data_IF_868514807842
#
_entry.id   IF_868514807842
#
_cell.length_a   1.000
_cell.length_b   1.000
_cell.length_c   1.000
_cell.angle_alpha   90.00
_cell.angle_beta   90.00
_cell.angle_gamma   90.00
#
_symmetry.space_group_name_H-M   'P 1'
#
loop_
_entity.id
_entity.type
_entity.pdbx_description
1 polymer ?
#
# COMPACT_ATOMS: atom_id res chain seq x y z
N UNK A 1 -63.83 -0.41 4.48
CA UNK A 1 -63.49 -0.60 5.95
C UNK A 1 -63.72 -1.81 6.39
N UNK A 2 -62.56 -2.51 7.29
CA UNK A 2 -62.96 -3.84 7.91
C UNK A 2 -61.64 -4.33 7.27
N UNK A 3 -60.16 -4.44 8.08
CA UNK A 3 -59.82 -6.11 8.73
C UNK A 3 -58.14 -5.83 9.06
N UNK A 4 -58.46 -6.38 10.62
CA UNK A 4 -57.33 -6.73 11.19
C UNK A 4 -56.57 -7.76 10.93
N UNK A 5 -54.96 -8.35 11.12
CA UNK A 5 -54.94 -9.18 11.45
C UNK A 5 -53.01 -9.08 11.48
N UNK A 6 -52.74 -8.85 12.79
CA UNK A 6 -51.85 -9.81 13.47
C UNK A 6 -50.50 -10.72 12.90
N UNK A 7 -49.04 -10.54 13.44
CA UNK A 7 -48.36 -10.84 12.74
C UNK A 7 -48.05 -12.51 14.53
N UNK A 8 -47.67 -13.76 13.47
CA UNK A 8 -47.24 -14.81 14.49
C UNK A 8 -45.55 -14.22 14.61
N UNK A 9 -45.68 -14.41 16.45
CA UNK A 9 -44.56 -14.49 17.08
C UNK A 9 -44.38 -16.49 16.86
N UNK A 10 -42.96 -16.86 16.56
CA UNK A 10 -42.45 -17.99 16.49
C UNK A 10 -41.39 -17.55 17.69
N UNK A 11 -40.92 -18.80 18.32
CA UNK A 11 -40.53 -19.36 19.67
C UNK A 11 -40.11 -20.84 19.32
N UNK A 12 -38.81 -20.67 19.33
CA UNK A 12 -38.02 -22.31 19.90
C UNK A 12 -36.52 -21.95 19.58
N UNK A 13 -35.73 -22.23 20.82
CA UNK A 13 -35.80 -23.31 21.99
C UNK A 13 -34.21 -23.47 22.75
N UNK A 14 -34.27 -23.08 23.53
CA UNK A 14 -32.79 -23.65 24.65
C UNK A 14 -32.71 -25.23 24.61
N UNK A 15 -31.40 -25.62 24.31
CA UNK A 15 -30.68 -26.53 24.72
C UNK A 15 -29.23 -26.39 25.52
N UNK A 16 -28.82 -26.32 26.65
CA UNK A 16 -27.47 -26.69 27.31
C UNK A 16 -26.93 -27.62 27.21
N UNK A 17 -25.66 -27.76 27.35
CA UNK A 17 -24.68 -28.77 28.12
C UNK A 17 -24.35 -29.96 27.08
N UNK A 18 -22.94 -30.65 27.45
CA UNK A 18 -22.68 -31.51 27.84
C UNK A 18 -20.81 -31.30 28.00
N UNK A 19 -20.05 -31.41 28.66
CA UNK A 19 -18.63 -31.63 28.43
C UNK A 19 -18.04 -33.12 27.80
N UNK A 20 -17.44 -33.33 27.75
CA UNK A 20 -16.79 -34.35 28.28
C UNK A 20 -14.86 -34.06 27.53
N UNK A 21 -14.28 -34.31 28.67
CA UNK A 21 -12.62 -34.50 28.73
C UNK A 21 -12.01 -35.92 28.58
N UNK A 22 -11.54 -36.17 27.56
CA UNK A 22 -10.11 -37.35 27.74
C UNK A 22 -9.02 -37.07 26.99
N UNK A 23 -8.08 -36.55 28.53
CA UNK A 23 -6.54 -37.15 27.92
C UNK A 23 -6.21 -38.08 27.39
N UNK A 24 -4.56 -38.44 26.47
CA UNK A 24 -3.86 -39.50 26.50
C UNK A 24 -2.81 -38.90 26.57
N UNK A 25 -1.66 -39.57 27.20
CA UNK A 25 -0.31 -38.86 27.17
C UNK A 25 0.76 -39.49 26.55
N UNK A 26 2.08 -39.75 25.99
CA UNK A 26 3.31 -40.51 26.40
C UNK A 26 3.71 -40.22 24.71
N UNK A 27 5.13 -39.56 24.24
CA UNK A 27 6.72 -39.84 24.89
C UNK A 27 6.97 -40.47 23.88
N UNK A 28 8.20 -40.13 23.34
CA UNK A 28 9.89 -40.67 23.21
C UNK A 28 10.34 -40.07 22.09
N UNK A 29 11.51 -39.19 22.37
CA UNK A 29 12.48 -39.28 21.64
C UNK A 29 13.30 -40.28 21.68
N UNK A 30 14.53 -40.74 21.18
CA UNK A 30 15.66 -40.28 21.50
C UNK A 30 16.73 -39.85 19.93
N UNK A 31 17.39 -39.36 20.48
CA UNK A 31 18.84 -39.67 20.20
C UNK A 31 19.86 -39.99 19.08
N UNK A 32 20.70 -38.98 18.61
CA UNK A 32 22.34 -39.39 18.07
C UNK A 32 22.55 -37.96 16.88
N UNK A 33 23.31 -37.36 17.72
CA UNK A 33 24.88 -37.59 17.41
C UNK A 33 25.64 -36.90 16.11
N UNK A 34 26.34 -35.97 16.32
CA UNK A 34 26.87 -35.24 15.66
C UNK A 34 27.99 -35.91 14.46
N UNK A 35 28.50 -34.90 13.14
CA UNK A 35 29.29 -34.94 12.73
C UNK A 35 29.58 -33.85 11.48
N UNK A 36 30.74 -33.29 11.87
CA UNK A 36 32.31 -33.41 10.78
C UNK A 36 32.21 -31.69 9.81
N UNK A 37 33.07 -30.78 9.90
CA UNK A 37 33.16 -30.16 8.69
C UNK A 37 33.66 -30.85 7.66
N UNK A 38 34.06 -30.16 6.73
CA UNK A 38 34.98 -29.22 6.20
C UNK A 38 34.45 -28.03 5.59
N UNK A 39 35.33 -27.12 6.03
CA UNK A 39 36.24 -26.05 5.78
C UNK A 39 36.38 -26.10 4.18
N UNK A 40 35.75 -25.23 3.07
CA UNK A 40 36.45 -24.69 1.83
C UNK A 40 36.68 -23.35 1.93
N UNK A 41 37.79 -22.90 2.02
CA UNK A 41 37.84 -21.27 1.67
C UNK A 41 38.35 -21.19 0.14
N UNK A 42 37.04 -20.90 -0.48
CA UNK A 42 37.60 -20.09 -1.56
C UNK A 42 37.57 -18.36 -1.31
N UNK A 43 38.49 -18.02 -1.65
CA UNK A 43 38.84 -16.37 -2.24
C UNK A 43 38.47 -16.60 -3.59
N UNK A 44 37.47 -16.01 -3.45
CA UNK A 44 37.36 -15.25 -5.29
C UNK A 44 37.58 -13.78 -4.79
N UNK A 45 39.05 -13.76 -5.81
CA UNK A 45 39.17 -12.15 -6.12
C UNK A 45 37.97 -12.00 -7.17
N UNK A 46 37.35 -10.78 -6.57
CA UNK A 46 36.28 -9.98 -6.97
C UNK A 46 37.18 -9.16 -7.65
N UNK A 47 37.62 -9.14 -9.04
CA UNK A 47 38.30 -7.41 -9.62
C UNK A 47 37.05 -7.01 -9.69
N UNK A 48 36.66 -5.49 -8.82
CA UNK A 48 35.72 -5.11 -9.52
C UNK A 48 36.30 -4.02 -10.30
N UNK A 49 35.95 -4.09 -11.46
CA UNK A 49 36.38 -3.18 -12.79
C UNK A 49 35.62 -1.87 -12.28
N UNK A 50 36.04 -1.09 -11.83
CA UNK A 50 35.57 0.14 -11.67
C UNK A 50 35.71 1.45 -12.45
N UNK A 51 34.27 1.14 -13.35
CA UNK A 51 34.10 2.41 -14.04
C UNK A 51 33.02 2.46 -14.30
N UNK A 52 33.03 4.10 -13.29
CA UNK A 52 32.08 4.94 -13.50
C UNK A 52 33.21 6.02 -13.27
N UNK A 53 32.85 6.84 -14.67
CA UNK A 53 32.86 7.88 -14.59
C UNK A 53 31.48 8.40 -15.37
N UNK A 54 30.89 8.26 -14.14
CA UNK A 54 29.98 9.50 -14.05
C UNK A 54 31.00 11.34 -13.70
N UNK A 55 30.38 11.87 -14.31
CA UNK A 55 30.53 13.18 -14.75
C UNK A 55 30.42 13.91 -13.06
N UNK A 56 31.69 14.11 -12.17
CA UNK A 56 30.98 14.61 -11.52
C UNK A 56 30.81 16.35 -11.70
N UNK A 57 29.29 16.87 -12.15
CA UNK A 57 29.14 18.00 -11.80
C UNK A 57 29.45 18.89 -10.63
N UNK A 58 30.03 19.50 -10.95
CA UNK A 58 31.21 20.59 -9.45
C UNK A 58 30.08 21.03 -8.66
N UNK A 59 30.51 20.93 -7.18
CA UNK A 59 29.13 20.95 -6.01
C UNK A 59 29.25 22.53 -6.66
N UNK A 60 29.61 23.20 -7.22
CA UNK A 60 29.72 24.71 -7.56
C UNK A 60 28.50 24.79 -9.05
N UNK A 61 28.38 23.97 -9.66
CA UNK A 61 27.66 24.27 -10.84
C UNK A 61 25.83 24.50 -10.23
N UNK A 62 26.37 23.23 -9.66
CA UNK A 62 24.43 22.86 -8.66
C UNK A 62 24.58 23.95 -7.91
N UNK A 63 25.00 24.38 -6.89
CA UNK A 63 24.81 25.71 -6.77
C UNK A 63 24.13 27.13 -7.36
N UNK A 64 25.40 27.04 -8.46
CA UNK A 64 24.90 28.07 -9.44
C UNK A 64 23.56 27.96 -9.60
N UNK A 65 23.24 26.72 -9.82
CA UNK A 65 21.80 26.73 -10.58
C UNK A 65 20.69 27.07 -9.79
N UNK A 66 21.31 26.19 -8.69
CA UNK A 66 20.08 26.56 -7.29
C UNK A 66 19.83 28.18 -7.54
N UNK A 67 20.78 28.70 -7.48
CA UNK A 67 21.02 30.38 -7.56
C UNK A 67 20.28 31.13 -8.90
N UNK A 68 20.18 30.79 -9.91
CA UNK A 68 19.92 31.06 -11.31
C UNK A 68 18.02 30.65 -10.84
N UNK A 69 17.75 29.07 -10.41
CA UNK A 69 16.31 29.40 -9.98
C UNK A 69 15.61 30.02 -8.87
N UNK A 70 16.32 30.30 -7.85
CA UNK A 70 15.72 31.36 -7.12
C UNK A 70 15.83 32.87 -7.46
N UNK A 71 16.65 33.12 -8.08
CA UNK A 71 16.59 34.21 -9.09
C UNK A 71 15.03 34.35 -9.74
N UNK A 72 15.18 33.76 -10.34
CA UNK A 72 13.68 32.77 -11.43
C UNK A 72 12.52 33.08 -10.35
N UNK A 73 12.57 32.50 -9.77
CA UNK A 73 11.34 32.54 -8.84
C UNK A 73 10.63 33.92 -7.99
N UNK A 74 11.54 34.57 -7.84
CA UNK A 74 11.61 36.12 -7.41
C UNK A 74 10.98 36.69 -8.30
N UNK A 75 11.44 36.69 -9.45
CA UNK A 75 11.20 37.76 -10.43
C UNK A 75 9.64 37.28 -10.62
N UNK A 76 9.29 35.89 -10.92
CA UNK A 76 8.12 35.48 -11.16
C UNK A 76 7.33 35.99 -10.10
N UNK A 77 7.32 36.04 -8.68
CA UNK A 77 6.74 36.41 -7.88
C UNK A 77 6.27 37.93 -7.79
N UNK A 78 7.24 38.85 -8.19
CA UNK A 78 7.13 40.24 -8.40
C UNK A 78 6.45 40.47 -9.59
N UNK A 79 6.41 40.22 -10.55
CA UNK A 79 5.65 40.02 -11.70
C UNK A 79 3.87 40.00 -11.02
N UNK A 80 3.61 38.90 -10.37
CA UNK A 80 2.45 38.50 -9.98
C UNK A 80 1.93 39.35 -8.93
N UNK A 81 2.76 40.31 -8.46
CA UNK A 81 2.47 41.42 -6.90
C UNK A 81 2.31 42.30 -7.85
N UNK A 82 2.93 42.89 -9.08
CA UNK A 82 2.51 43.97 -10.03
C UNK A 82 1.64 43.63 -10.72
N UNK A 83 0.92 42.52 -11.08
CA UNK A 83 -0.30 42.33 -11.85
C UNK A 83 -1.66 42.60 -11.20
N UNK A 84 -1.43 42.02 -9.68
CA UNK A 84 -2.62 41.93 -8.52
C UNK A 84 -2.84 42.95 -7.95
N UNK A 85 -1.85 44.45 -8.50
CA UNK A 85 -2.32 45.97 -8.37
C UNK A 85 -2.98 46.38 -9.49
N UNK A 86 -3.17 45.36 -10.67
CA UNK A 86 -3.85 46.36 -11.63
C UNK A 86 -4.95 45.93 -12.30
N UNK A 87 -5.59 45.11 -11.80
CA UNK A 87 -6.61 44.16 -12.55
C UNK A 87 -7.64 44.44 -11.19
N UNK A 88 -8.88 44.97 -11.67
CA UNK A 88 -10.26 45.31 -11.31
C UNK A 88 -10.63 43.22 -11.70
N UNK A 89 -10.61 42.72 -10.76
CA UNK A 89 -10.68 41.47 -10.28
C UNK A 89 -12.28 40.66 -11.20
N UNK A 90 -12.32 40.38 -12.42
CA UNK A 90 -13.38 39.86 -12.93
C UNK A 90 -13.03 38.71 -13.09
N UNK A 91 -13.72 37.53 -11.79
CA UNK A 91 -13.72 36.49 -11.87
C UNK A 91 -13.27 35.83 -13.46
N UNK A 92 -13.90 36.10 -14.67
CA UNK A 92 -13.71 35.90 -15.90
C UNK A 92 -12.43 35.33 -15.85
N UNK A 93 -11.79 37.07 -16.15
CA UNK A 93 -10.09 37.22 -16.03
C UNK A 93 -9.78 36.09 -15.98
N UNK A 94 -9.88 36.01 -14.39
CA UNK A 94 -8.81 34.67 -13.37
C UNK A 94 -8.73 33.59 -13.96
N UNK A 95 -10.21 32.66 -14.19
CA UNK A 95 -10.17 31.83 -14.75
C UNK A 95 -10.13 31.52 -15.65
N UNK A 96 -9.49 32.57 -17.00
CA UNK A 96 -9.04 32.23 -18.53
C UNK A 96 -7.51 32.44 -18.32
N UNK A 97 -6.73 33.10 -17.34
CA UNK A 97 -5.55 33.09 -17.09
C UNK A 97 -5.31 31.60 -16.27
N UNK A 98 -5.76 31.32 -15.18
CA UNK A 98 -5.97 29.90 -14.74
C UNK A 98 -5.89 28.56 -16.02
N UNK A 99 -6.93 29.25 -16.83
CA UNK A 99 -6.68 28.07 -18.34
C UNK A 99 -5.32 27.84 -18.83
N UNK A 100 -5.12 29.54 -18.92
CA UNK A 100 -3.83 29.83 -19.88
C UNK A 100 -2.62 28.82 -18.86
N UNK A 101 -2.43 29.04 -17.66
CA UNK A 101 -1.36 28.60 -17.01
C UNK A 101 -1.40 26.92 -16.52
N UNK A 102 -2.74 26.66 -16.80
CA UNK A 102 -2.64 25.17 -16.71
C UNK A 102 -1.65 24.06 -17.60
N UNK A 103 -1.92 24.06 -18.33
CA UNK A 103 -0.72 23.62 -19.29
C UNK A 103 0.64 23.66 -18.95
N UNK A 104 1.10 25.03 -19.00
CA UNK A 104 2.72 25.14 -18.34
C UNK A 104 2.76 24.40 -16.81
N UNK A 105 1.45 24.87 -15.60
CA UNK A 105 1.67 24.08 -14.71
C UNK A 105 1.50 22.27 -14.68
N UNK A 106 0.74 22.01 -15.38
CA UNK A 106 0.59 20.40 -16.47
C UNK A 106 2.05 19.99 -16.49
N UNK A 107 2.89 20.73 -17.45
CA UNK A 107 4.42 21.13 -17.89
C UNK A 107 5.02 20.43 -17.01
N UNK A 108 5.71 21.74 -15.64
CA UNK A 108 6.07 21.67 -15.08
C UNK A 108 5.99 20.27 -14.14
N UNK A 109 4.92 20.24 -13.78
CA UNK A 109 4.46 18.99 -12.88
C UNK A 109 4.51 17.48 -13.99
N UNK A 110 4.87 17.55 -15.50
CA UNK A 110 5.22 16.37 -15.62
C UNK A 110 6.70 15.73 -14.97
N UNK A 111 6.42 14.91 -14.20
CA UNK A 111 7.37 13.72 -13.33
C UNK A 111 8.65 13.86 -14.09
N UNK A 112 9.59 14.49 -14.00
CA UNK A 112 10.97 14.79 -14.38
C UNK A 112 11.32 13.33 -14.73
N UNK A 113 11.42 13.48 -16.06
CA UNK A 113 11.91 11.84 -17.41
C UNK A 113 13.35 10.99 -16.11
N UNK A 114 13.09 11.01 -15.24
CA UNK A 114 14.08 9.84 -14.81
C UNK A 114 14.03 8.59 -15.03
N UNK A 115 15.11 8.78 -16.11
CA UNK A 115 15.38 7.36 -16.27
C UNK A 115 15.73 6.99 -15.39
N UNK A 116 14.50 5.78 -15.28
CA UNK A 116 14.48 5.12 -13.57
C UNK A 116 15.23 4.25 -13.66
N UNK A 117 15.51 4.14 -12.10
CA UNK A 117 16.49 3.01 -11.44
C UNK A 117 17.10 2.33 -12.47
N UNK A 118 18.34 1.85 -13.00
CA UNK A 118 19.05 0.65 -13.88
C UNK A 118 17.93 -0.56 -13.37
N UNK A 119 17.43 -0.98 -14.35
CA UNK A 119 16.33 -2.05 -14.11
C UNK A 119 17.51 -3.33 -13.28
N UNK A 120 17.45 -3.67 -11.99
CA UNK A 120 17.89 -3.84 -11.28
C UNK A 120 18.16 -5.69 -12.07
N UNK A 121 18.81 -6.00 -12.10
CA UNK A 121 19.38 -7.68 -12.02
C UNK A 121 17.97 -8.67 -11.24
N UNK A 122 16.96 -9.56 -12.46
CA UNK A 122 16.20 -10.31 -11.76
C UNK A 122 16.08 -10.56 -10.22
N UNK A 123 17.87 -11.92 -9.83
CA UNK A 123 18.35 -12.49 -9.00
C UNK A 123 18.30 -10.82 -7.67
N UNK A 124 18.76 -10.05 -7.97
CA UNK A 124 18.70 -8.89 -7.18
C UNK A 124 17.90 -8.39 -6.68
N UNK A 125 16.63 -7.96 -7.90
CA UNK A 125 15.74 -7.64 -7.50
C UNK A 125 14.58 -8.52 -6.17
N UNK A 126 14.55 -9.56 -6.71
CA UNK A 126 13.90 -11.12 -5.97
C UNK A 126 14.32 -10.65 -4.52
N UNK A 127 16.21 -10.74 -4.60
CA UNK A 127 16.74 -10.96 -2.95
C UNK A 127 15.79 -9.62 -2.05
N UNK A 128 16.25 -8.38 -2.90
CA UNK A 128 16.08 -7.15 -2.10
C UNK A 128 14.60 -7.19 -1.82
N UNK A 129 13.64 -7.26 -2.91
CA UNK A 129 12.02 -7.73 -2.04
C UNK A 129 11.78 -8.87 -1.20
N UNK A 130 12.86 -9.51 -1.39
CA UNK A 130 12.39 -10.41 -0.53
C UNK A 130 13.21 -10.01 1.30
N UNK A 131 13.88 -9.63 1.36
CA UNK A 131 14.75 -9.00 2.24
C UNK A 131 13.91 -7.73 2.75
N UNK A 132 13.66 -6.98 2.14
CA UNK A 132 12.16 -5.83 2.84
C UNK A 132 11.08 -6.88 3.48
N UNK A 133 10.80 -7.42 2.47
CA UNK A 133 9.34 -8.38 3.08
C UNK A 133 9.62 -8.72 4.42
N UNK A 134 10.59 -9.59 4.39
CA UNK A 134 10.92 -10.35 5.71
C UNK A 134 11.02 -9.30 6.92
N UNK A 135 12.26 -7.62 6.77
CA UNK A 135 12.01 -6.55 7.70
C UNK A 135 10.70 -6.50 8.09
N UNK A 136 9.90 -5.81 7.16
CA UNK A 136 8.47 -5.19 7.07
C UNK A 136 7.59 -6.28 8.09
N UNK A 137 7.63 -8.03 7.84
CA UNK A 137 7.26 -9.07 8.47
C UNK A 137 7.73 -8.80 9.67
N UNK A 138 8.99 -9.16 10.26
CA UNK A 138 9.64 -9.61 11.26
C UNK A 138 9.23 -8.19 12.13
N UNK A 139 9.17 -6.74 12.05
CA UNK A 139 8.77 -5.66 12.50
C UNK A 139 6.76 -5.90 13.05
N UNK A 140 6.41 -6.23 12.08
CA UNK A 140 5.10 -6.25 12.39
C UNK A 140 4.87 -7.50 13.45
N UNK A 141 5.61 -8.29 13.27
CA UNK A 141 5.31 -9.47 14.41
C UNK A 141 5.79 -8.74 16.01
N UNK A 142 6.55 -8.05 15.70
CA UNK A 142 7.17 -7.25 17.16
C UNK A 142 6.18 -6.30 17.46
N UNK A 143 5.50 -5.54 16.74
CA UNK A 143 4.01 -4.75 17.51
C UNK A 143 2.91 -5.81 18.14
N UNK A 144 2.90 -4.71 19.07
CA UNK A 144 1.67 -5.58 20.44
C UNK A 144 0.58 -5.90 19.53
N UNK A 145 0.35 -7.18 19.27
CA UNK A 145 -0.70 -7.60 18.57
C UNK A 145 -2.13 -7.59 19.73
N UNK A 146 -3.09 -7.30 19.24
CA UNK A 146 -4.80 -7.57 19.81
C UNK A 146 -4.56 -8.83 19.93
N UNK A 147 -5.40 -9.49 20.94
CA UNK A 147 -5.95 -11.17 21.17
C UNK A 147 -6.49 -11.47 20.17
N UNK A 148 -7.23 -10.67 19.06
CA UNK A 148 -7.75 -11.16 17.74
C UNK A 148 -6.85 -11.84 16.81
N UNK A 149 -6.00 -11.31 16.70
CA UNK A 149 -4.30 -11.26 15.83
C UNK A 149 -3.68 -12.57 16.24
N UNK A 150 -3.44 -12.68 17.63
CA UNK A 150 -2.54 -13.31 18.11
C UNK A 150 -3.13 -14.93 18.16
N UNK A 151 -4.55 -15.15 17.87
CA UNK A 151 -5.44 -16.43 17.56
C UNK A 151 -5.31 -16.81 16.33
N UNK A 152 -5.25 -15.55 15.27
CA UNK A 152 -5.73 -15.80 13.61
C UNK A 152 -4.21 -16.44 13.26
N UNK A 153 -2.83 -15.74 14.13
CA UNK A 153 -1.49 -16.07 13.50
C UNK A 153 -1.19 -17.59 14.54
N UNK A 154 -0.94 -18.85 14.00
CA UNK A 154 -0.45 -20.10 14.62
C UNK A 154 0.80 -19.64 14.71
N UNK A 155 1.65 -19.66 15.66
CA UNK A 155 3.36 -19.17 15.89
C UNK A 155 3.48 -20.23 14.99
N UNK A 156 3.33 -21.87 14.09
CA UNK A 156 3.70 -22.44 13.28
C UNK A 156 4.62 -22.14 12.16
N UNK A 157 3.48 -21.41 11.42
CA UNK A 157 3.28 -20.80 10.06
C UNK A 157 4.22 -20.12 9.28
N UNK A 158 4.97 -18.76 10.22
CA UNK A 158 5.28 -17.84 10.15
C UNK A 158 6.20 -17.49 8.46
N UNK A 159 6.84 -18.21 8.35
CA UNK A 159 8.11 -18.91 7.24
C UNK A 159 7.17 -18.84 5.92
N UNK A 160 5.92 -19.98 6.01
CA UNK A 160 5.28 -20.03 4.75
C UNK A 160 4.61 -18.97 4.74
N UNK A 161 3.68 -17.85 5.31
CA UNK A 161 3.87 -16.91 4.99
C UNK A 161 4.11 -15.90 4.06
N UNK A 162 5.00 -15.40 4.69
CA UNK A 162 6.74 -14.44 3.76
C UNK A 162 6.52 -15.26 2.56
N UNK A 163 6.43 -16.39 2.44
CA UNK A 163 6.91 -17.37 0.87
C UNK A 163 5.61 -17.02 0.31
N UNK A 164 4.40 -17.21 0.78
CA UNK A 164 3.10 -17.20 -0.09
C UNK A 164 2.67 -15.71 -0.26
N UNK A 165 3.30 -14.67 0.51
CA UNK A 165 2.91 -13.47 0.09
C UNK A 165 3.71 -12.83 -1.13
N UNK A 166 5.36 -13.51 -0.81
CA UNK A 166 6.05 -13.08 -2.29
C UNK A 166 5.54 -13.92 -3.35
N UNK A 167 4.95 -15.49 -3.56
CA UNK A 167 4.99 -15.68 -4.48
C UNK A 167 3.15 -14.87 -5.32
N UNK A 168 2.47 -14.46 -4.51
CA UNK A 168 1.27 -13.98 -5.03
C UNK A 168 1.38 -12.54 -5.29
N UNK A 169 2.75 -11.80 -4.79
CA UNK A 169 2.74 -10.57 -5.21
C UNK A 169 3.34 -10.59 -6.94
N UNK A 170 2.50 -9.47 -7.44
CA UNK A 170 2.82 -9.78 -9.40
C UNK A 170 4.33 -9.18 -9.09
N UNK A 171 5.08 -9.65 -10.46
CA UNK A 171 6.18 -8.75 -10.61
C UNK A 171 6.65 -7.80 -10.90
N UNK A 172 5.29 -6.81 -11.44
CA UNK A 172 5.70 -5.77 -11.44
C UNK A 172 5.57 -4.57 -9.85
N UNK A 173 4.63 -5.48 -9.28
CA UNK A 173 4.31 -4.77 -8.36
C UNK A 173 6.10 -5.25 -6.84
N UNK A 174 6.61 -6.39 -7.14
CA UNK A 174 7.98 -6.75 -6.55
C UNK A 174 8.81 -6.18 -7.08
N UNK A 175 8.83 -5.47 -8.25
CA UNK A 175 9.96 -4.38 -8.70
C UNK A 175 10.22 -3.10 -8.49
N UNK A 176 8.77 -2.38 -8.43
CA UNK A 176 8.14 -1.06 -7.22
C UNK A 176 8.96 -1.29 -6.02
N UNK A 177 8.62 -2.55 -5.61
CA UNK A 177 9.16 -2.62 -3.79
C UNK A 177 10.38 -3.01 -3.65
N UNK A 178 10.94 -3.39 -4.87
CA UNK A 178 12.53 -3.66 -4.64
C UNK A 178 13.26 -1.99 -5.03
N UNK A 179 12.53 -1.33 -5.27
CA UNK A 179 13.64 0.08 -5.84
C UNK A 179 14.23 0.38 -4.58
N UNK A 180 15.18 1.45 -5.26
CA UNK A 180 15.82 2.08 -3.81
C UNK A 180 15.57 2.94 -3.52
N UNK A 181 14.21 3.61 -4.08
CA UNK A 181 13.40 5.20 -4.05
C UNK A 181 12.03 4.58 -3.18
N UNK A 182 10.96 5.45 -2.66
CA UNK A 182 9.98 4.54 -2.60
C UNK A 182 9.17 4.52 -3.35
N UNK A 183 7.82 3.74 -3.69
CA UNK A 183 7.30 3.94 -4.97
C UNK A 183 6.42 5.47 -5.03
N UNK A 184 6.73 6.33 -6.32
CA UNK A 184 6.10 7.59 -6.54
C UNK A 184 4.57 6.88 -7.18
N UNK A 185 3.20 7.73 -7.35
CA UNK A 185 2.29 7.53 -7.68
C UNK A 185 2.39 7.44 -9.15
N UNK A 186 3.08 7.74 -10.45
CA UNK A 186 3.14 7.00 -11.27
C UNK A 186 3.81 5.87 -11.76
N UNK A 187 4.85 5.55 -10.96
CA UNK A 187 4.97 4.05 -10.61
C UNK A 187 3.70 3.55 -10.09
N UNK A 188 3.17 3.46 -9.02
CA UNK A 188 1.56 2.78 -8.65
C UNK A 188 0.78 2.88 -9.64
N UNK A 189 0.44 3.99 -10.10
CA UNK A 189 -0.56 4.31 -11.15
C UNK A 189 -0.10 3.14 -12.22
N UNK A 190 0.87 3.02 -12.28
CA UNK A 190 1.42 1.98 -13.70
C UNK A 190 0.92 1.21 -12.99
N UNK A 191 0.78 0.00 -11.86
CA UNK A 191 0.22 -1.11 -11.79
C UNK A 191 -1.40 -1.40 -12.41
N UNK A 192 -1.43 -2.53 -12.74
CA UNK A 192 -3.21 -3.03 -13.26
C UNK A 192 -4.14 -3.47 -12.04
N UNK A 193 -5.41 -3.16 -12.57
CA UNK A 193 -6.04 -4.17 -11.54
C UNK A 193 -6.59 -4.99 -12.28
N UNK A 194 -6.73 -5.99 -11.44
CA UNK A 194 -7.02 -7.38 -11.75
C UNK A 194 -8.69 -7.72 -11.57
N UNK A 195 -9.34 -7.95 -12.96
CA UNK A 195 -10.70 -8.38 -13.30
C UNK A 195 -10.99 -9.74 -12.37
N UNK A 196 -10.63 -10.36 -11.90
CA UNK A 196 -10.96 -11.60 -11.41
C UNK A 196 -11.67 -12.13 -9.93
N UNK A 197 -12.58 -12.92 -9.55
CA UNK A 197 -12.97 -13.51 -8.75
C UNK A 197 -11.80 -13.68 -7.55
N UNK A 198 -10.51 -13.67 -7.74
CA UNK A 198 -9.46 -14.24 -6.52
C UNK A 198 -9.53 -12.77 -5.65
N UNK A 199 -8.92 -13.85 -4.27
CA UNK A 199 -8.72 -13.01 -3.32
C UNK A 199 -7.20 -11.72 -3.29
N UNK A 200 -7.41 -10.89 -2.62
CA UNK A 200 -5.81 -10.03 -3.02
C UNK A 200 -6.29 -8.78 -1.85
N UNK A 201 -4.95 -8.06 -2.16
CA UNK A 201 -5.05 -6.94 -1.52
C UNK A 201 -4.21 -6.26 -2.72
N UNK A 202 -5.34 -4.42 -2.30
CA UNK A 202 -5.31 -3.74 -3.41
C UNK A 202 -4.77 -2.10 -2.78
N UNK A 203 -4.19 -0.97 -4.08
CA UNK A 203 -4.20 0.28 -3.58
C UNK A 203 -5.63 0.93 -4.26
N UNK A 204 -6.12 1.88 -3.55
CA UNK A 204 -6.41 2.74 -4.68
C UNK A 204 -5.79 4.16 -4.42
N UNK A 205 -5.33 4.75 -5.74
CA UNK A 205 -4.91 5.85 -6.11
C UNK A 205 -5.88 7.27 -5.98
N UNK A 206 -6.03 7.99 -5.24
CA UNK A 206 -6.61 8.94 -4.96
C UNK A 206 -6.25 11.19 -5.33
N UNK A 207 -7.12 11.52 -6.22
CA UNK A 207 -7.18 13.07 -5.63
C UNK A 207 -7.82 13.85 -5.43
N UNK A 208 -7.63 15.03 -4.57
CA UNK A 208 -8.69 15.38 -3.40
C UNK A 208 -9.52 16.02 -4.91
N UNK A 209 -10.96 16.62 -4.47
CA UNK A 209 -11.57 17.14 -5.29
C UNK A 209 -11.78 18.67 -5.67
N UNK A 210 -12.47 19.00 -6.55
CA UNK A 210 -12.20 20.28 -6.67
C UNK A 210 -11.42 21.13 -7.64
N UNK A 211 -11.42 22.35 -7.32
CA UNK A 211 -9.89 23.38 -8.17
C UNK A 211 -8.93 23.60 -7.75
N UNK A 212 -9.29 23.04 -5.96
CA UNK A 212 -7.67 23.59 -5.13
C UNK A 212 -7.03 22.26 -5.03
N UNK A 213 -7.66 21.03 -5.40
CA UNK A 213 -6.87 19.73 -5.93
C UNK A 213 -5.86 19.77 -7.06
N UNK A 214 -6.24 20.64 -8.34
CA UNK A 214 -5.45 20.83 -9.62
C UNK A 214 -4.46 21.32 -8.93
N UNK A 215 -4.12 22.29 -8.01
CA UNK A 215 -2.89 23.44 -7.81
C UNK A 215 -2.08 22.22 -6.79
N UNK A 216 -2.21 21.66 -5.77
CA UNK A 216 -1.47 20.44 -5.09
C UNK A 216 -1.49 19.25 -5.43
N UNK A 217 -0.38 18.98 -6.24
CA UNK A 217 -0.54 17.39 -6.43
C UNK A 217 -0.10 16.64 -5.07
N UNK A 218 -1.28 16.59 -4.52
CA UNK A 218 -1.92 15.48 -3.40
C UNK A 218 -1.87 14.72 -3.74
N UNK A 219 -1.67 13.67 -3.67
CA UNK A 219 -2.35 12.07 -3.61
C UNK A 219 -2.35 11.43 -2.51
N UNK A 220 -3.59 10.75 -2.72
CA UNK A 220 -4.02 9.85 -1.65
C UNK A 220 -3.64 8.55 -1.56
N UNK A 221 -3.27 7.45 -1.41
CA UNK A 221 -3.24 5.89 -1.80
C UNK A 221 -3.72 5.35 -0.27
N UNK A 222 -4.75 4.80 -0.36
CA UNK A 222 -5.69 3.61 0.56
C UNK A 222 -5.21 2.13 0.00
N UNK A 223 -4.82 1.57 0.92
CA UNK A 223 -4.67 -0.24 0.91
C UNK A 223 -5.72 -0.49 1.86
N UNK A 224 -6.04 -1.60 1.08
CA UNK A 224 -7.50 -2.13 1.17
C UNK A 224 -7.14 -3.60 0.92
N UNK A 225 -8.09 -4.80 1.39
CA UNK A 225 -8.30 -6.20 0.91
C UNK A 225 -9.35 -6.67 0.36
N UNK A 226 -9.89 -8.08 -0.02
CA UNK A 226 -10.39 -8.48 -1.05
C UNK A 226 -10.77 -9.79 -1.09
N UNK A 227 -11.48 -10.54 -0.19
CA UNK A 227 -11.57 -11.92 0.51
C UNK A 227 -12.26 -12.66 0.52
N UNK A 228 -13.90 -11.85 -0.04
CA UNK A 228 -15.11 -12.66 -0.26
C UNK A 228 -15.04 -13.93 -1.13
N UNK A 229 -15.38 -15.03 -1.19
CA UNK A 229 -15.17 -16.09 -1.74
C UNK A 229 -15.87 -15.88 -3.01
N UNK A 230 -16.02 -16.22 -4.14
CA UNK A 230 -16.83 -15.84 -5.90
C UNK A 230 -17.00 -14.65 -6.03
N UNK A 231 -16.42 -13.38 -5.38
CA UNK A 231 -16.17 -11.70 -5.51
C UNK A 231 -15.05 -11.65 -5.46
N UNK A 232 -14.12 -11.68 -5.32
CA UNK A 232 -12.58 -10.99 -4.72
C UNK A 232 -12.60 -9.74 -5.37
N UNK A 233 -11.56 -9.42 -5.88
CA UNK A 233 -11.44 -8.06 -6.18
C UNK A 233 -12.37 -7.51 -7.22
N UNK A 234 -13.04 -8.39 -8.42
CA UNK A 234 -13.79 -8.17 -8.84
C UNK A 234 -15.15 -7.33 -8.25
N UNK A 235 -15.77 -8.36 -7.22
CA UNK A 235 -16.95 -7.23 -6.19
C UNK A 235 -16.29 -6.57 -5.38
N UNK A 236 -14.78 -6.15 -5.12
CA UNK A 236 -14.48 -5.46 -4.22
C UNK A 236 -14.52 -3.94 -5.05
N UNK A 237 -14.08 -3.87 -6.62
CA UNK A 237 -14.06 -2.80 -7.43
C UNK A 237 -15.53 -1.97 -7.30
N UNK A 238 -16.24 -2.88 -7.96
CA UNK A 238 -17.78 -2.89 -8.20
C UNK A 238 -18.41 -2.09 -6.96
N UNK A 239 -18.37 -2.50 -5.62
CA UNK A 239 -18.68 -2.10 -4.31
C UNK A 239 -17.78 -0.49 -4.08
N UNK A 240 -16.74 -0.40 -4.47
CA UNK A 240 -15.81 0.66 -4.36
C UNK A 240 -16.14 1.90 -5.56
N UNK A 241 -16.61 2.03 -6.12
CA UNK A 241 -16.78 2.40 -7.19
C UNK A 241 -18.57 2.86 -7.84
N UNK A 242 -19.18 1.57 -6.81
CA UNK A 242 -20.92 1.72 -6.81
C UNK A 242 -21.23 3.46 -6.50
N UNK A 243 -22.11 4.34 -7.53
CA UNK A 243 -22.80 5.16 -7.01
C UNK A 243 -23.60 4.91 -5.68
N UNK A 244 -24.11 4.18 -5.03
CA UNK A 244 -24.97 3.38 -4.47
C UNK A 244 -24.27 4.42 -2.53
N UNK A 245 -25.64 5.17 -1.79
CA UNK A 245 -25.40 5.24 -0.78
C UNK A 245 -24.30 4.47 0.09
N UNK A 246 -23.43 4.84 0.88
CA UNK A 246 -22.59 3.49 1.76
C UNK A 246 -23.80 3.58 2.71
N UNK A 247 -24.12 1.99 3.10
CA UNK A 247 -24.31 1.75 4.43
C UNK A 247 -22.96 2.19 5.40
N UNK A 248 -23.51 2.56 6.17
CA UNK A 248 -22.76 3.25 7.58
C UNK A 248 -20.78 2.30 8.04
N UNK A 249 -21.04 0.79 7.51
CA UNK A 249 -20.08 -0.15 7.27
C UNK A 249 -19.15 -0.46 6.14
N UNK A 250 -19.28 0.54 5.04
CA UNK A 250 -18.60 0.09 3.72
C UNK A 250 -17.21 1.45 4.16
N UNK A 251 -16.35 1.38 4.84
CA UNK A 251 -15.17 1.68 4.43
C UNK A 251 -14.32 1.55 3.65
N UNK A 252 -13.99 2.41 2.61
CA UNK A 252 -13.41 3.65 2.38
C UNK A 252 -14.72 4.46 2.23
N UNK A 253 -15.37 4.32 2.19
CA UNK A 253 -16.15 5.66 1.54
C UNK A 253 -16.63 6.74 1.97
N UNK A 254 -16.80 6.57 3.88
CA UNK A 254 -17.19 8.21 4.64
C UNK A 254 -15.56 8.65 4.39
N UNK A 255 -14.70 8.22 4.61
CA UNK A 255 -13.07 8.55 5.25
C UNK A 255 -12.46 9.67 3.95
N UNK A 256 -12.86 8.21 2.43
CA UNK A 256 -12.89 9.46 0.85
C UNK A 256 -13.96 10.60 0.50
N UNK A 257 -15.21 10.68 1.62
CA UNK A 257 -15.83 11.46 1.52
C UNK A 257 -15.66 12.65 2.48
N UNK A 258 -15.35 12.57 3.64
CA UNK A 258 -14.91 13.18 4.45
C UNK A 258 -13.39 14.63 4.45
N UNK A 259 -12.72 13.49 3.20
CA UNK A 259 -11.01 14.05 3.17
C UNK A 259 -11.16 14.81 1.30
N UNK A 260 -12.54 15.16 0.84
CA UNK A 260 -12.98 15.23 -0.07
C UNK A 260 -12.48 14.84 -0.74
N UNK A 261 -12.00 13.53 -1.44
CA UNK A 261 -11.28 13.01 -2.52
C UNK A 261 -12.19 12.33 -3.36
N UNK A 262 -12.29 12.45 -4.92
CA UNK A 262 -12.02 11.59 -5.73
C UNK A 262 -12.32 10.16 -5.64
N UNK A 263 -13.32 10.05 -6.37
CA UNK A 263 -13.72 8.42 -6.17
C UNK A 263 -13.74 7.48 -7.44
N UNK A 264 -12.89 8.55 -8.65
CA UNK A 264 -12.68 8.25 -9.89
C UNK A 264 -11.06 7.83 -9.80
N UNK A 265 -9.93 7.64 -8.68
CA UNK A 265 -9.02 7.36 -8.37
C UNK A 265 -8.70 6.03 -9.32
N UNK A 266 -7.28 6.06 -9.54
CA UNK A 266 -7.12 4.64 -10.12
C UNK A 266 -7.22 3.70 -9.04
N UNK A 267 -7.50 2.19 -9.59
CA UNK A 267 -7.81 0.85 -8.21
C UNK A 267 -6.50 0.26 -9.05
N UNK A 268 -5.31 -0.55 -7.94
CA UNK A 268 -4.27 -1.23 -8.51
C UNK A 268 -4.23 -2.52 -7.93
N UNK A 269 -3.94 -3.55 -8.13
CA UNK A 269 -3.65 -4.91 -7.75
C UNK A 269 -2.26 -5.48 -7.22
N UNK A 270 -2.07 -5.14 -5.35
CA UNK A 270 -0.89 -5.31 -5.16
C UNK A 270 -0.67 -6.65 -4.52
N UNK A 271 -1.67 -7.62 -4.11
CA UNK A 271 -1.44 -9.23 -4.30
C UNK A 271 -3.07 -9.74 -4.88
N UNK A 272 -2.58 -10.62 -5.43
CA UNK A 272 -3.72 -11.98 -5.88
C UNK A 272 -3.75 -13.51 -6.02
N UNK A 273 -4.41 -13.99 -4.82
CA UNK A 273 -4.43 -15.17 -4.66
C UNK A 273 -5.79 -15.85 -4.99
N UNK A 274 -5.78 -16.73 -6.14
CA UNK A 274 -6.94 -17.45 -6.60
C UNK A 274 -7.27 -18.67 -5.14
N UNK A 275 -8.61 -18.63 -5.14
CA UNK A 275 -9.45 -19.82 -4.75
C UNK A 275 -9.26 -21.19 -5.11
N UNK A 276 -8.53 -22.20 -4.75
CA UNK A 276 -8.86 -23.46 -5.30
C UNK A 276 -9.54 -24.14 -5.03
N UNK A 277 -10.64 -24.07 -3.86
CA UNK A 277 -11.91 -24.86 -3.93
C UNK A 277 -12.67 -23.54 -2.85
N UNK A 278 -13.92 -23.97 -2.95
CA UNK A 278 -15.23 -23.44 -1.89
C UNK A 278 -14.78 -23.34 -0.29
N UNK A 279 -13.95 -24.37 0.29
CA UNK A 279 -13.84 -25.47 1.56
C UNK A 279 -14.04 -24.19 2.60
N UNK A 280 -14.49 -24.39 3.50
CA UNK A 280 -14.51 -23.45 4.87
C UNK A 280 -12.98 -23.09 5.27
N UNK A 281 -11.74 -24.49 5.11
CA UNK A 281 -10.51 -24.43 5.60
C UNK A 281 -9.86 -23.01 4.07
N UNK A 282 -10.07 -23.25 2.71
CA UNK A 282 -8.98 -22.88 2.43
C UNK A 282 -9.57 -21.26 2.16
N UNK A 283 -11.07 -21.28 2.15
CA UNK A 283 -11.11 -19.33 1.99
C UNK A 283 -11.03 -18.84 3.35
N UNK A 284 -11.31 -19.73 5.02
CA UNK A 284 -10.28 -18.93 5.77
C UNK A 284 -9.11 -19.02 5.83
N UNK A 285 -8.08 -19.38 5.08
CA UNK A 285 -6.36 -19.63 4.96
C UNK A 285 -6.29 -18.54 4.36
N UNK A 286 -6.96 -18.39 3.19
CA UNK A 286 -6.47 -17.11 1.68
C UNK A 286 -6.92 -15.91 2.66
N UNK A 287 -8.13 -16.31 3.61
CA UNK A 287 -8.99 -14.48 4.50
C UNK A 287 -7.66 -13.91 4.94
N UNK A 288 -6.74 -15.20 6.06
CA UNK A 288 -5.75 -14.91 6.65
C UNK A 288 -4.60 -14.68 5.62
N UNK A 289 -3.84 -15.02 5.25
CA UNK A 289 -3.02 -14.70 3.93
C UNK A 289 -3.39 -13.25 3.76
N UNK A 290 -4.61 -13.33 2.86
CA UNK A 290 -4.74 -11.31 2.32
C UNK A 290 -4.91 -10.41 3.76
N UNK A 291 -5.23 -10.59 4.44
CA UNK A 291 -5.14 -9.89 5.85
C UNK A 291 -3.70 -9.04 6.18
N UNK A 292 -3.16 -10.09 6.56
CA UNK A 292 -1.65 -10.34 6.86
C UNK A 292 -0.84 -9.61 5.60
N UNK A 293 -0.65 -9.84 4.64
CA UNK A 293 -0.69 -8.80 3.00
C UNK A 293 -0.99 -7.99 3.19
N UNK A 294 -1.81 -7.63 3.85
CA UNK A 294 -2.69 -6.06 3.93
C UNK A 294 -1.85 -5.39 4.77
N UNK A 295 -1.49 -5.75 6.38
CA UNK A 295 -0.92 -5.11 6.83
C UNK A 295 0.54 -5.10 6.73
N UNK A 296 1.02 -6.11 6.09
CA UNK A 296 2.76 -5.99 5.60
C UNK A 296 2.94 -4.67 4.15
N UNK A 297 2.05 -4.26 3.41
CA UNK A 297 1.23 -3.24 2.52
C UNK A 297 1.08 -2.18 2.89
N UNK A 298 0.62 -2.33 3.85
CA UNK A 298 -0.10 -0.64 4.96
C UNK A 298 1.37 -0.14 4.97
N UNK A 299 2.04 -1.19 5.65
CA UNK A 299 3.66 -0.62 6.40
C UNK A 299 4.67 -0.61 5.55
N UNK A 300 4.54 -1.36 4.43
CA UNK A 300 5.48 -0.83 3.20
C UNK A 300 5.09 0.44 2.36
N UNK A 301 3.80 0.44 2.10
CA UNK A 301 3.52 1.43 1.11
C UNK A 301 3.07 2.82 1.97
N UNK A 302 3.35 2.74 3.61
CA UNK A 302 3.39 3.70 4.32
C UNK A 302 1.52 4.61 4.40
N UNK A 303 0.53 3.58 4.63
CA UNK A 303 -0.48 3.90 4.27
C UNK A 303 -1.21 4.08 5.74
N UNK A 304 -0.20 3.93 6.44
CA UNK A 304 -0.83 4.33 8.26
C UNK A 304 0.20 5.69 8.78
N UNK A 305 0.20 6.68 8.08
CA UNK A 305 0.85 8.06 8.46
C UNK A 305 1.59 7.95 10.02
N UNK A 306 0.36 8.24 10.66
CA UNK A 306 -0.03 8.72 12.02
C UNK A 306 0.56 7.15 12.79
N UNK A 307 0.82 6.38 12.63
CA UNK A 307 1.54 5.03 13.62
C UNK A 307 2.75 5.61 13.79
N UNK A 308 3.89 5.75 14.61
CA UNK A 308 4.87 6.02 14.95
C UNK A 308 5.46 4.68 15.03
N UNK A 309 5.10 3.36 15.83
CA UNK A 309 5.22 1.93 15.08
C UNK A 309 5.78 1.64 13.68
N UNK A 310 5.01 2.37 12.93
CA UNK A 310 5.62 2.15 11.77
C UNK A 310 6.49 2.31 11.04
N UNK A 311 6.50 3.80 11.78
CA UNK A 311 8.11 4.66 11.31
C UNK A 311 9.32 3.69 11.57
N UNK A 312 9.29 2.87 12.57
CA UNK A 312 10.39 1.96 12.71
C UNK A 312 10.59 0.92 11.61
N UNK A 313 9.88 0.33 11.33
CA UNK A 313 9.62 -0.67 10.21
C UNK A 313 9.56 -0.40 8.94
N UNK A 314 8.97 0.51 8.38
CA UNK A 314 9.14 0.73 6.94
C UNK A 314 10.52 1.12 6.24
N UNK A 315 10.74 0.48 4.91
CA UNK A 315 11.92 0.63 4.25
C UNK A 315 12.34 1.70 3.98
N UNK A 316 11.79 3.28 4.16
CA UNK A 316 11.56 4.36 3.57
C UNK A 316 11.65 5.10 4.30
N UNK A 317 12.49 6.07 4.04
CA UNK A 317 12.36 7.68 4.38
C UNK A 317 11.10 8.11 4.59
N UNK A 318 11.03 8.88 5.56
CA UNK A 318 9.29 9.37 5.13
C UNK A 318 9.27 10.77 4.32
N UNK A 319 10.02 11.52 4.48
CA UNK A 319 10.51 12.67 3.86
C UNK A 319 10.33 12.42 2.47
N UNK A 320 10.23 11.21 1.88
CA UNK A 320 10.44 10.96 0.43
C UNK A 320 9.52 10.54 -0.46
N UNK A 321 8.34 10.25 0.25
CA UNK A 321 7.43 9.65 0.24
C UNK A 321 6.35 11.04 -0.34
N UNK A 322 6.03 10.87 -1.41
CA UNK A 322 5.06 11.95 -1.87
C UNK A 322 3.46 11.78 -2.55
N UNK A 323 2.80 11.14 -0.77
CA UNK A 323 1.57 10.79 -1.04
C UNK A 323 0.97 10.63 0.26
N UNK A 324 0.42 10.69 0.37
CA UNK A 324 -0.91 10.49 1.72
C UNK A 324 -1.58 8.97 1.69
N UNK A 325 -0.75 8.47 2.88
CA UNK A 325 -1.40 6.90 3.55
C UNK A 325 -2.93 6.75 4.25
N UNK A 326 -3.80 6.16 3.26
CA UNK A 326 -4.67 5.71 4.03
C UNK A 326 -5.30 4.18 3.47
N UNK A 327 -5.85 3.95 5.40
CA UNK A 327 -5.90 2.23 5.35
C UNK A 327 -7.24 1.72 5.90
N UNK A 328 -7.71 0.85 5.15
CA UNK A 328 -8.89 0.69 5.37
C UNK A 328 -9.48 -0.11 7.29
N UNK A 329 -8.39 -0.14 8.01
CA UNK A 329 -8.57 -0.15 9.16
C UNK A 329 -7.84 0.41 10.06
N UNK A 330 -7.69 1.17 10.92
CA UNK A 330 -7.12 1.74 11.69
C UNK A 330 -5.79 0.86 12.29
N UNK A 331 -5.05 0.70 11.86
CA UNK A 331 -3.78 0.35 12.56
C UNK A 331 -3.85 -0.07 13.95
N UNK A 332 -3.73 1.17 14.32
CA UNK A 332 -3.84 1.76 15.54
C UNK A 332 -4.76 1.12 16.73
N UNK A 333 -5.69 -0.04 15.98
CA UNK A 333 -6.59 -0.30 16.77
C UNK A 333 -6.00 -1.88 17.04
N UNK A 334 -5.18 -2.33 16.35
CA UNK A 334 -5.12 -4.22 16.25
C UNK A 334 -3.70 -3.51 16.65
N UNK A 335 -3.10 -3.03 16.61
CA UNK A 335 -1.36 -2.52 17.62
C UNK A 335 -1.95 -1.45 18.60
N UNK A 336 -1.56 -1.76 19.59
CA UNK A 336 -1.42 -1.08 21.09
C UNK A 336 -0.26 -0.80 22.10
#
# INVERSE_FOLDING_TARGET
MLQLRSFPQTFTSRRDDKQKEQSYSQDSSPDREPSLLPSATHHADVTILRDTRTPLVSLQERESDFYKNIARIRKIMKEEEELDSRIPRNEASVRVKIKHFSDYFQECNKAPLYEGPQALPPELESSIFRSRLETVWEGLMKLRMSQEWGKALPKSQSESWVSMIEEHTPKHVKSILASHQPPNIAQLESVEWSTTTAAGVYGWVLKPKGLLGHFDNEYYLWVGSASKYGGGLKSRKENLLSSSRPTQNEAPKPDIRNLGLSRTGKLITLLEVSFKDGSAEEVEKIRRLVTLAREVFVIWLVAAKDCSAIKEIVPWELEDILYHGLASHNLARNIK
#
